data_IF_955029694727
#
_entry.id   IF_955029694727
#
_cell.length_a   1.000
_cell.length_b   1.000
_cell.length_c   1.000
_cell.angle_alpha   90.00
_cell.angle_beta   90.00
_cell.angle_gamma   90.00
#
_symmetry.space_group_name_H-M   'P 1'
#
loop_
_entity.id
_entity.type
_entity.pdbx_description
1 polymer ?
#
# COMPACT_ATOMS: atom_id res chain seq x y z
N UNK A 1 20.81 -4.61 11.12
CA UNK A 1 20.75 -3.90 9.82
C UNK A 1 20.69 -4.82 8.34
N UNK A 2 22.32 -5.17 8.39
CA UNK A 2 22.74 -5.65 7.07
C UNK A 2 21.58 -7.23 7.05
N UNK A 3 21.47 -8.00 8.10
CA UNK A 3 20.31 -8.75 7.56
C UNK A 3 18.86 -8.65 7.21
N UNK A 4 18.17 -7.59 8.01
CA UNK A 4 17.09 -6.64 7.61
C UNK A 4 17.37 -6.56 5.82
N UNK A 5 18.03 -6.23 5.27
CA UNK A 5 17.82 -5.84 4.45
C UNK A 5 18.42 -6.78 3.08
N UNK A 6 18.90 -7.74 3.30
CA UNK A 6 19.07 -8.97 2.76
C UNK A 6 18.17 -9.95 2.92
N UNK A 7 17.61 -9.85 3.32
CA UNK A 7 15.98 -10.29 3.89
C UNK A 7 15.13 -9.61 2.94
N UNK A 8 15.06 -8.19 2.94
CA UNK A 8 13.93 -8.06 1.85
C UNK A 8 14.16 -8.03 0.26
N UNK A 9 15.57 -7.79 -0.08
CA UNK A 9 16.06 -8.45 -1.36
C UNK A 9 15.90 -10.06 -2.01
N UNK A 10 15.78 -10.91 -0.83
CA UNK A 10 16.11 -11.98 -1.14
C UNK A 10 14.20 -11.95 -1.38
N UNK A 11 13.24 -11.76 -0.34
CA UNK A 11 11.90 -11.50 -0.46
C UNK A 11 11.02 -11.02 -1.91
N UNK A 12 12.02 -9.87 -2.27
CA UNK A 12 12.06 -8.91 -2.98
C UNK A 12 12.05 -10.07 -4.63
N UNK A 13 13.21 -10.80 -4.53
CA UNK A 13 13.73 -11.40 -5.74
C UNK A 13 12.57 -12.81 -6.20
N UNK A 14 11.94 -13.52 -4.98
CA UNK A 14 11.30 -14.83 -4.57
C UNK A 14 9.93 -13.95 -5.25
N UNK A 15 9.06 -12.91 -4.69
CA UNK A 15 8.38 -12.18 -5.08
C UNK A 15 8.14 -11.91 -6.89
N UNK A 16 9.25 -11.35 -7.18
CA UNK A 16 9.16 -11.39 -8.96
C UNK A 16 9.84 -12.66 -9.16
N UNK A 17 10.18 -13.61 -8.93
CA UNK A 17 10.45 -14.97 -9.32
C UNK A 17 9.13 -15.45 -9.75
N UNK A 18 8.03 -15.33 -8.27
CA UNK A 18 7.25 -16.55 -8.23
C UNK A 18 5.19 -15.42 -8.71
N UNK A 19 5.16 -15.95 -9.35
CA UNK A 19 3.86 -15.84 -9.97
C UNK A 19 2.60 -15.98 -11.14
N UNK A 20 1.93 -15.74 -11.86
CA UNK A 20 1.25 -16.70 -12.86
C UNK A 20 1.66 -17.66 -14.17
N UNK A 21 3.15 -16.94 -14.22
CA UNK A 21 4.45 -17.81 -14.31
C UNK A 21 5.38 -18.13 -13.87
N UNK A 22 6.04 -19.10 -13.28
CA UNK A 22 7.45 -19.24 -12.85
C UNK A 22 8.87 -19.09 -13.68
N UNK A 23 9.07 -17.87 -13.08
CA UNK A 23 10.34 -17.74 -13.90
C UNK A 23 11.56 -18.14 -13.22
N UNK A 24 12.62 -18.30 -13.76
CA UNK A 24 13.92 -18.86 -13.15
C UNK A 24 14.85 -17.44 -12.74
N UNK A 25 15.41 -17.47 -11.18
CA UNK A 25 15.97 -16.64 -10.45
C UNK A 25 17.06 -16.31 -11.47
N UNK A 26 17.58 -16.78 -12.19
CA UNK A 26 18.95 -15.82 -13.16
C UNK A 26 17.85 -15.94 -14.46
N UNK A 27 17.15 -15.57 -14.66
CA UNK A 27 15.89 -14.81 -15.63
C UNK A 27 15.58 -13.83 -15.44
N UNK A 28 15.40 -13.68 -14.40
CA UNK A 28 14.84 -12.62 -13.32
C UNK A 28 16.32 -11.68 -13.02
N UNK A 29 17.21 -11.73 -12.64
CA UNK A 29 18.08 -11.19 -12.41
C UNK A 29 18.76 -10.82 -14.24
N UNK A 30 18.95 -11.72 -14.88
CA UNK A 30 19.31 -10.76 -16.16
C UNK A 30 18.12 -9.80 -17.01
N UNK A 31 16.89 -10.19 -16.36
CA UNK A 31 15.69 -9.17 -16.77
C UNK A 31 16.09 -7.69 -16.00
N UNK A 32 16.02 -8.17 -14.97
CA UNK A 32 16.74 -6.56 -13.96
C UNK A 32 18.19 -6.11 -14.06
N UNK A 33 19.03 -6.72 -14.43
CA UNK A 33 20.45 -6.50 -15.10
C UNK A 33 20.09 -5.42 -16.84
N UNK A 34 19.39 -5.72 -17.22
CA UNK A 34 19.39 -5.64 -18.66
C UNK A 34 18.39 -3.80 -18.69
N UNK A 35 17.35 -4.23 -17.80
CA UNK A 35 16.47 -2.52 -17.38
C UNK A 35 17.53 -1.72 -16.79
N UNK A 36 18.85 -1.81 -15.65
CA UNK A 36 19.67 -1.36 -15.06
C UNK A 36 20.43 -0.62 -16.19
N UNK A 37 20.64 -0.95 -17.62
CA UNK A 37 21.57 -0.70 -18.38
C UNK A 37 23.06 -1.64 -18.56
N UNK A 38 22.91 -2.21 -17.80
CA UNK A 38 24.43 -3.79 -17.46
C UNK A 38 24.15 -4.33 -18.54
N UNK A 39 24.35 -4.01 -19.67
CA UNK A 39 24.69 -4.45 -21.23
C UNK A 39 25.91 -5.32 -20.73
N UNK A 40 26.19 -6.78 -20.29
CA UNK A 40 27.34 -7.35 -20.59
C UNK A 40 27.26 -8.72 -20.80
N UNK A 41 27.79 -9.28 -21.90
CA UNK A 41 28.32 -10.58 -22.75
C UNK A 41 26.96 -11.52 -21.63
N UNK A 42 26.55 -11.50 -20.71
CA UNK A 42 26.20 -12.81 -20.23
C UNK A 42 24.36 -12.74 -20.67
N UNK A 43 24.24 -11.61 -21.41
CA UNK A 43 22.59 -10.85 -21.50
C UNK A 43 22.46 -11.41 -22.68
N UNK A 44 23.17 -11.76 -23.93
CA UNK A 44 23.41 -12.98 -25.02
C UNK A 44 22.08 -13.40 -25.07
N UNK A 45 21.87 -14.71 -23.98
CA UNK A 45 20.57 -15.55 -23.96
C UNK A 45 19.09 -15.05 -23.53
N UNK A 46 19.22 -13.65 -23.26
CA UNK A 46 17.87 -13.04 -22.71
C UNK A 46 17.29 -11.89 -23.68
N UNK A 47 17.99 -11.80 -24.59
CA UNK A 47 17.09 -10.91 -25.88
C UNK A 47 16.46 -12.17 -26.65
N UNK A 48 16.86 -13.71 -26.54
CA UNK A 48 15.41 -14.57 -26.87
C UNK A 48 14.37 -14.79 -25.43
N UNK A 49 13.81 -13.98 -24.64
CA UNK A 49 13.18 -13.91 -23.78
C UNK A 49 12.19 -12.60 -23.27
N UNK A 50 12.46 -11.34 -24.77
CA UNK A 50 12.10 -10.30 -24.68
C UNK A 50 10.69 -10.02 -23.60
N UNK A 51 9.20 -11.18 -24.16
CA UNK A 51 7.93 -11.20 -22.97
C UNK A 51 8.39 -11.48 -21.64
N UNK A 52 9.51 -12.40 -21.34
CA UNK A 52 9.75 -12.30 -19.83
C UNK A 52 10.32 -11.28 -19.52
N UNK A 53 11.38 -10.02 -19.94
CA UNK A 53 11.86 -8.98 -19.08
C UNK A 53 10.87 -8.16 -19.22
N UNK A 54 9.84 -7.55 -20.34
CA UNK A 54 8.20 -7.12 -20.43
C UNK A 54 7.98 -7.44 -18.47
N UNK A 55 7.82 -8.90 -18.46
CA UNK A 55 6.41 -9.32 -17.32
C UNK A 55 7.30 -8.71 -16.01
N UNK A 56 8.78 -9.46 -16.20
CA UNK A 56 9.40 -8.53 -14.83
C UNK A 56 9.66 -7.05 -14.69
N UNK A 57 9.67 -6.48 -15.32
CA UNK A 57 10.03 -4.60 -15.59
C UNK A 57 8.95 -3.92 -15.68
N UNK A 58 7.66 -4.09 -15.93
CA UNK A 58 6.84 -3.66 -16.34
C UNK A 58 5.90 -4.04 -15.30
N UNK A 59 5.58 -5.20 -14.69
CA UNK A 59 4.54 -5.68 -14.08
C UNK A 59 4.74 -6.15 -12.69
N UNK A 60 6.05 -6.76 -12.47
CA UNK A 60 6.22 -7.70 -11.40
C UNK A 60 7.03 -6.63 -10.10
N UNK A 61 8.10 -6.44 -10.88
CA UNK A 61 8.75 -4.72 -10.31
C UNK A 61 7.74 -4.11 -9.42
N UNK A 62 7.27 -3.13 -10.14
CA UNK A 62 6.50 -2.07 -9.63
C UNK A 62 5.79 -2.30 -8.47
N UNK A 63 5.16 -3.54 -8.43
CA UNK A 63 4.40 -4.28 -7.91
C UNK A 63 5.44 -4.51 -6.42
N UNK A 64 6.21 -5.03 -6.68
CA UNK A 64 7.02 -5.34 -5.30
C UNK A 64 7.82 -4.23 -4.95
N UNK A 65 7.75 -3.12 -5.90
CA UNK A 65 8.42 -2.16 -5.25
C UNK A 65 7.18 -1.55 -3.86
N UNK A 66 6.44 -1.72 -4.69
CA UNK A 66 4.97 -1.17 -3.69
C UNK A 66 4.73 -1.63 -2.91
N UNK A 67 4.93 -3.24 -2.90
CA UNK A 67 4.25 -3.73 -1.44
C UNK A 67 5.51 -3.40 -0.24
N UNK A 68 7.13 -3.22 -0.74
CA UNK A 68 7.89 -3.01 0.06
C UNK A 68 7.40 -1.70 0.77
N UNK A 69 7.15 -0.59 -0.09
CA UNK A 69 7.07 0.90 0.35
C UNK A 69 5.26 0.70 1.51
N UNK A 70 4.69 -0.07 0.83
CA UNK A 70 3.46 0.32 1.82
C UNK A 70 3.64 -0.98 3.13
N UNK A 71 4.06 -1.78 2.85
CA UNK A 71 4.43 -2.41 4.44
C UNK A 71 5.53 -2.18 5.30
N UNK A 72 6.26 -1.04 4.75
CA UNK A 72 7.59 -0.39 5.45
C UNK A 72 6.81 1.00 6.34
N UNK A 73 5.79 1.48 5.31
CA UNK A 73 4.78 2.40 5.63
C UNK A 73 4.16 2.56 6.82
N UNK A 74 3.18 0.80 7.02
CA UNK A 74 2.72 0.74 8.21
C UNK A 74 3.09 0.07 8.91
N UNK A 75 4.58 -0.44 8.89
CA UNK A 75 5.26 -0.75 10.26
C UNK A 75 6.03 0.09 10.98
N UNK A 76 6.35 1.13 10.32
CA UNK A 76 6.67 2.82 10.80
C UNK A 76 5.26 3.10 11.53
N UNK A 77 3.93 3.32 10.79
CA UNK A 77 3.22 3.83 11.84
C UNK A 77 2.58 3.04 12.89
N UNK A 78 2.43 1.75 12.88
CA UNK A 78 2.63 1.02 13.74
C UNK A 78 3.04 1.28 14.81
N UNK A 79 4.26 1.09 14.71
CA UNK A 79 5.60 1.56 15.43
C UNK A 79 5.12 2.71 16.72
N UNK A 80 4.32 3.79 16.07
CA UNK A 80 4.60 4.85 16.37
C UNK A 80 3.40 4.88 17.22
N UNK A 81 2.35 4.59 16.20
CA UNK A 81 1.20 4.40 17.22
C UNK A 81 1.25 3.88 18.54
N UNK A 82 1.85 2.60 18.59
CA UNK A 82 2.36 1.64 20.01
C UNK A 82 2.84 2.51 20.48
N UNK A 83 3.95 3.16 20.01
CA UNK A 83 4.68 3.76 20.90
C UNK A 83 3.95 5.30 21.72
N UNK A 84 2.65 6.15 20.97
CA UNK A 84 2.12 7.24 21.51
C UNK A 84 1.00 6.95 22.76
N UNK A 85 0.42 5.78 21.75
CA UNK A 85 -0.75 4.94 23.12
C UNK A 85 -0.14 4.13 23.83
N UNK A 86 1.39 3.50 23.95
CA UNK A 86 1.83 2.94 24.92
C UNK A 86 0.81 1.74 25.18
N UNK A 87 0.36 1.07 23.80
CA UNK A 87 0.04 0.05 23.72
C UNK A 87 0.14 -0.71 22.67
N UNK A 88 0.94 -1.84 22.87
CA UNK A 88 1.02 -3.40 21.41
C UNK A 88 0.22 -3.66 20.92
N UNK A 89 -1.28 -3.38 20.80
CA UNK A 89 -2.27 -3.88 20.54
C UNK A 89 -3.19 -2.71 19.38
N UNK A 90 -2.26 -1.59 19.58
CA UNK A 90 -2.49 -0.09 18.85
C UNK A 90 -2.73 -0.63 17.04
N UNK A 91 -3.25 -0.92 16.37
CA UNK A 91 -3.59 -0.82 15.08
C UNK A 91 -4.02 0.41 14.01
N UNK A 92 -3.18 0.79 13.03
CA UNK A 92 -3.26 2.02 12.12
C UNK A 92 -4.67 2.19 11.67
N UNK A 93 -5.41 1.03 11.25
CA UNK A 93 -6.53 0.91 10.48
C UNK A 93 -7.84 1.28 11.88
N UNK A 94 -7.41 1.69 12.97
CA UNK A 94 -8.45 1.93 13.69
C UNK A 94 -8.89 3.41 13.65
N UNK A 95 -8.53 4.58 12.81
CA UNK A 95 -8.66 5.59 12.46
C UNK A 95 -9.89 5.92 11.67
N UNK A 96 -10.74 4.70 10.97
CA UNK A 96 -11.22 4.99 10.02
C UNK A 96 -10.86 5.27 8.82
N UNK A 97 -9.44 5.48 8.69
CA UNK A 97 -8.67 5.89 7.42
C UNK A 97 -9.56 4.90 6.15
N UNK A 98 -9.37 3.52 6.57
CA UNK A 98 -9.78 2.16 5.38
C UNK A 98 -11.11 2.65 4.96
N UNK A 99 -12.12 3.04 6.07
CA UNK A 99 -13.15 2.53 5.83
C UNK A 99 -14.11 4.12 4.66
N UNK A 100 -13.53 5.43 4.96
CA UNK A 100 -12.89 6.13 5.09
C UNK A 100 -12.29 6.36 3.00
N UNK A 101 -11.30 5.75 2.97
CA UNK A 101 -10.37 5.80 1.54
C UNK A 101 -11.28 4.81 0.35
N UNK A 102 -11.78 3.70 1.33
CA UNK A 102 -13.44 2.40 0.67
C UNK A 102 -14.36 3.49 0.05
N UNK A 103 -14.91 4.61 0.92
CA UNK A 103 -16.09 5.14 0.56
C UNK A 103 -15.86 6.32 -0.62
N UNK A 104 -14.55 7.10 -0.51
CA UNK A 104 -14.20 7.93 -1.60
C UNK A 104 -13.90 6.57 -3.08
N UNK A 105 -13.68 5.44 -2.78
CA UNK A 105 -12.96 4.67 -3.94
C UNK A 105 -14.94 4.29 -4.43
N UNK A 106 -15.23 3.79 -4.04
CA UNK A 106 -16.74 3.79 -4.15
C UNK A 106 -17.68 4.56 -4.73
N UNK A 107 -17.16 6.28 -4.16
CA UNK A 107 -18.15 7.26 -4.28
C UNK A 107 -17.58 7.41 -6.29
N UNK A 108 -16.96 7.33 -6.59
CA UNK A 108 -15.78 6.81 -7.91
C UNK A 108 -16.71 6.14 -8.94
N UNK A 109 -16.86 4.58 -8.41
CA UNK A 109 -17.45 3.74 -8.70
C UNK A 109 -18.78 3.85 -9.42
N UNK A 110 -19.20 3.91 -8.68
CA UNK A 110 -21.01 4.66 -8.39
C UNK A 110 -21.48 5.55 -8.97
N UNK A 111 -21.11 6.97 -8.31
CA UNK A 111 -21.39 7.64 -9.00
C UNK A 111 -21.30 8.69 -9.62
N UNK A 112 -19.62 9.03 -9.31
CA UNK A 112 -18.67 10.44 -10.25
C UNK A 112 -18.09 9.68 -11.31
N UNK A 113 -17.98 8.53 -11.52
CA UNK A 113 -17.63 7.89 -12.69
C UNK A 113 -16.25 8.48 -13.15
N UNK A 114 -15.46 8.01 -13.94
CA UNK A 114 -13.85 8.59 -14.12
C UNK A 114 -13.53 9.50 -14.83
N UNK A 115 -12.77 10.79 -14.68
CA UNK A 115 -12.48 12.15 -14.87
C UNK A 115 -11.32 12.66 -14.91
N UNK A 116 -10.09 12.17 -14.18
CA UNK A 116 -8.88 12.07 -14.30
C UNK A 116 -8.14 10.59 -15.04
N UNK A 117 -8.72 9.63 -15.28
CA UNK A 117 -8.14 8.46 -15.97
C UNK A 117 -7.75 7.71 -14.74
N UNK A 118 -6.73 7.13 -14.70
CA UNK A 118 -5.89 6.30 -13.57
C UNK A 118 -5.57 6.92 -12.68
N UNK A 119 -6.24 8.49 -12.31
CA UNK A 119 -5.70 8.61 -11.08
C UNK A 119 -7.06 9.29 -10.75
N UNK A 120 -7.96 9.10 -11.18
CA UNK A 120 -9.19 9.16 -10.43
C UNK A 120 -9.68 8.89 -8.99
N UNK A 121 -9.42 7.23 -9.28
CA UNK A 121 -9.43 6.06 -8.36
C UNK A 121 -8.43 6.61 -6.88
N UNK A 122 -7.28 6.65 -7.18
CA UNK A 122 -6.41 6.69 -6.04
C UNK A 122 -6.57 7.83 -5.28
N UNK A 123 -6.52 9.05 -6.11
CA UNK A 123 -7.03 10.75 -5.49
C UNK A 123 -7.94 10.63 -4.37
N UNK A 124 -9.44 10.21 -5.20
CA UNK A 124 -10.31 9.79 -4.88
C UNK A 124 -10.34 8.95 -2.90
N UNK A 125 -9.71 7.78 -3.24
CA UNK A 125 -9.16 7.06 -2.42
C UNK A 125 -8.58 7.82 -0.77
N UNK A 126 -7.36 8.21 -1.19
CA UNK A 126 -6.54 9.24 -0.67
C UNK A 126 -7.42 10.37 -0.22
N UNK A 127 -7.81 10.70 -0.59
CA UNK A 127 -8.93 11.87 0.11
C UNK A 127 -10.32 11.30 0.94
N UNK A 128 -10.42 10.68 0.52
CA UNK A 128 -11.78 10.21 1.16
C UNK A 128 -11.09 9.22 2.88
N UNK A 129 -9.59 8.76 2.75
CA UNK A 129 -8.61 8.79 4.18
C UNK A 129 -8.67 9.94 4.82
N UNK A 130 -8.10 10.83 4.13
CA UNK A 130 -7.60 11.93 5.02
C UNK A 130 -9.02 12.36 5.41
N UNK A 131 -10.01 12.48 4.69
CA UNK A 131 -11.56 13.40 5.60
C UNK A 131 -11.75 12.67 6.71
N UNK A 132 -11.96 11.05 6.50
CA UNK A 132 -11.98 10.23 7.80
C UNK A 132 -11.48 10.40 9.21
N UNK A 133 -9.82 10.53 8.29
CA UNK A 133 -9.15 10.99 10.27
C UNK A 133 -9.28 12.33 10.62
N UNK A 134 -9.63 13.60 9.66
CA UNK A 134 -10.19 14.77 9.75
C UNK A 134 -11.54 15.07 10.52
N UNK A 135 -12.20 14.14 10.18
CA UNK A 135 -13.68 14.33 11.13
C UNK A 135 -13.27 12.97 12.64
N UNK A 136 -12.39 12.46 12.68
CA UNK A 136 -12.15 11.60 13.64
C UNK A 136 -11.28 12.74 14.61
N UNK A 137 -9.94 13.72 13.77
CA UNK A 137 -9.71 14.30 14.82
C UNK A 137 -10.72 15.84 15.60
N UNK A 138 -11.32 16.21 14.45
CA UNK A 138 -12.58 16.88 14.68
C UNK A 138 -13.41 16.66 15.91
N UNK A 139 -13.89 15.21 15.75
CA UNK A 139 -14.65 14.80 16.73
C UNK A 139 -13.83 15.13 18.42
N UNK A 140 -12.86 14.19 18.38
CA UNK A 140 -11.64 13.97 19.43
C UNK A 140 -11.78 15.89 20.21
N UNK A 141 -11.47 16.40 18.84
CA UNK A 141 -10.82 17.72 19.83
C UNK A 141 -12.00 18.67 20.33
N UNK A 142 -13.42 18.42 20.12
CA UNK A 142 -14.74 19.14 20.46
C UNK A 142 -15.17 18.38 21.68
N UNK A 143 -14.51 17.10 22.74
CA UNK A 143 -14.70 16.64 23.78
C UNK A 143 -13.61 16.91 24.62
N UNK A 144 -14.08 17.87 25.81
CA UNK A 144 -13.24 18.04 27.45
C UNK A 144 -13.28 16.45 27.72
N UNK A 145 -11.34 16.35 28.00
CA UNK A 145 -11.12 15.13 28.85
C UNK A 145 -10.18 14.15 27.59
N UNK A 146 -9.34 14.02 28.03
CA UNK A 146 -7.79 12.86 27.49
C UNK A 146 -8.12 11.67 27.79
N UNK A 147 -7.86 10.90 26.45
CA UNK A 147 -7.96 9.13 26.83
C UNK A 147 -8.06 8.72 25.73
N UNK A 148 -7.39 7.63 25.37
CA UNK A 148 -7.39 6.57 24.10
C UNK A 148 -8.80 5.88 23.94
N UNK A 149 -9.36 5.80 24.87
CA UNK A 149 -10.94 5.10 24.63
C UNK A 149 -11.60 6.19 23.15
N UNK A 150 -11.15 7.58 24.03
CA UNK A 150 -12.51 8.65 22.96
C UNK A 150 -11.94 8.34 21.80
N UNK A 151 -10.99 8.05 20.94
CA UNK A 151 -10.15 7.55 19.85
C UNK A 151 -10.56 6.81 18.92
N UNK A 152 -10.62 5.90 19.96
CA UNK A 152 -10.91 4.12 19.36
C UNK A 152 -12.61 4.33 18.96
N UNK A 153 -13.36 5.09 20.09
CA UNK A 153 -15.13 5.58 20.04
C UNK A 153 -15.28 6.25 18.66
N UNK A 154 -14.43 7.14 18.58
CA UNK A 154 -14.68 8.17 17.40
C UNK A 154 -14.31 7.44 15.89
N UNK A 155 -13.20 6.88 15.83
CA UNK A 155 -12.36 5.98 14.98
C UNK A 155 -14.04 5.09 14.12
N UNK A 156 -14.25 4.29 15.49
CA UNK A 156 -15.56 3.04 15.00
C UNK A 156 -16.37 4.09 14.59
N UNK A 157 -17.14 4.97 14.99
CA UNK A 157 -18.40 5.91 14.87
C UNK A 157 -18.07 6.32 12.81
N UNK A 158 -16.97 6.74 12.93
CA UNK A 158 -16.86 7.26 11.83
C UNK A 158 -16.67 6.17 10.66
N UNK A 159 -16.26 5.21 10.92
CA UNK A 159 -16.43 3.91 10.26
C UNK A 159 -17.58 3.57 10.06
N UNK A 160 -18.30 3.24 10.87
CA UNK A 160 -19.48 3.05 10.45
C UNK A 160 -20.41 4.18 9.89
N UNK A 161 -20.38 5.27 9.89
CA UNK A 161 -20.59 6.59 8.60
C UNK A 161 -20.44 6.09 7.57
N UNK A 162 -19.15 5.84 7.33
CA UNK A 162 -18.33 5.36 5.65
C UNK A 162 -19.20 4.03 5.44
N UNK A 163 -18.62 3.41 6.29
CA UNK A 163 -19.35 1.63 5.53
C UNK A 163 -20.71 2.06 5.25
N UNK A 164 -22.06 2.73 6.48
CA UNK A 164 -23.49 2.76 5.64
C UNK A 164 -23.67 3.96 4.46
N UNK A 165 -22.62 4.64 3.96
CA UNK A 165 -22.23 5.52 2.97
C UNK A 165 -22.30 4.79 1.66
N UNK A 166 -21.47 3.19 1.99
CA UNK A 166 -20.92 2.75 0.89
C UNK A 166 -21.85 1.46 0.86
N UNK A 167 -22.93 0.95 1.84
CA UNK A 167 -23.78 0.06 1.67
C UNK A 167 -25.10 0.20 0.83
N UNK A 168 -25.04 0.51 0.01
CA UNK A 168 -26.62 1.03 -1.36
C UNK A 168 -26.80 -0.13 -2.22
#
# INVERSE_FOLDING_TARGET
MAAGAAAIAALALLSIAYGSTVIALSDVIAALGHAAGLDGDLVSGAVAKIPVAKIVVDLRLPRTIMAICVGAGLGVIGALLQTVTRNDLADPFLFGLSSGAAAGAVSVITIFGDHFGIWTLPVAAFTGGILAAGIVLLLVSRVRGQGPERLILAGLAVSFMFIALTNY
#
